data_IF_581281695250
#
_entry.id   IF_581281695250
#
_cell.length_a   1.000
_cell.length_b   1.000
_cell.length_c   1.000
_cell.angle_alpha   90.00
_cell.angle_beta   90.00
_cell.angle_gamma   90.00
#
_symmetry.space_group_name_H-M   'P 1'
#
loop_
_entity.id
_entity.type
_entity.pdbx_description
1 polymer ?
#
# COMPACT_ATOMS: atom_id res chain seq x y z
N UNK A 1 21.90 -15.84 7.85
CA UNK A 1 20.46 -15.43 8.34
C UNK A 1 20.40 -14.38 8.20
N UNK A 2 19.61 -13.19 7.46
CA UNK A 2 19.87 -11.79 6.98
C UNK A 2 18.70 -11.95 8.09
N UNK A 3 18.95 -10.53 8.85
CA UNK A 3 17.53 -9.99 9.70
C UNK A 3 16.80 -9.06 9.06
N UNK A 4 15.30 -9.49 9.28
CA UNK A 4 14.61 -8.91 9.37
C UNK A 4 14.44 -7.52 9.17
N UNK A 5 14.41 -6.39 7.90
CA UNK A 5 14.34 -5.20 7.82
C UNK A 5 12.90 -4.38 8.72
N UNK A 6 13.10 -4.24 9.90
CA UNK A 6 12.04 -3.57 10.76
C UNK A 6 11.52 -2.15 10.91
N UNK A 7 10.57 -1.63 10.99
CA UNK A 7 10.17 0.08 10.93
C UNK A 7 8.52 -0.11 11.49
N UNK A 8 8.40 0.81 11.25
CA UNK A 8 7.02 1.89 12.33
C UNK A 8 6.31 2.64 11.29
N UNK A 9 5.20 2.64 10.75
CA UNK A 9 4.18 3.39 10.48
C UNK A 9 3.50 4.03 11.18
N UNK A 10 3.28 5.18 12.01
CA UNK A 10 2.36 5.09 12.99
C UNK A 10 2.24 4.25 14.04
N UNK A 11 0.76 3.38 14.17
CA UNK A 11 0.24 2.43 14.70
C UNK A 11 0.45 1.34 14.15
N UNK A 12 1.44 0.79 12.73
CA UNK A 12 1.48 -0.27 12.19
C UNK A 12 3.08 -0.46 12.38
N UNK A 13 3.79 -1.82 12.59
CA UNK A 13 4.60 -2.20 12.94
C UNK A 13 4.70 -3.12 11.12
N UNK A 14 6.13 -3.16 10.37
CA UNK A 14 6.28 -3.75 9.62
C UNK A 14 7.46 -4.65 9.39
N UNK A 15 7.85 -5.75 9.39
CA UNK A 15 8.62 -6.68 9.35
C UNK A 15 8.90 -7.30 8.07
N UNK A 16 9.84 -6.55 7.09
CA UNK A 16 10.01 -6.76 5.79
C UNK A 16 11.10 -7.40 5.56
N UNK A 17 10.96 -9.00 4.58
CA UNK A 17 12.59 -9.68 4.54
C UNK A 17 13.19 -9.08 3.68
N UNK A 18 14.29 -9.60 3.73
CA UNK A 18 15.46 -9.13 3.35
C UNK A 18 15.61 -9.41 1.80
N UNK A 19 15.07 -10.75 1.30
CA UNK A 19 15.36 -10.87 -0.19
C UNK A 19 14.06 -11.21 -1.10
N UNK A 20 14.15 -11.01 -2.30
CA UNK A 20 12.79 -11.67 -3.16
C UNK A 20 12.94 -13.40 -3.27
N UNK A 21 12.21 -13.88 -3.24
CA UNK A 21 11.65 -14.91 -3.80
C UNK A 21 11.12 -15.20 -4.90
N UNK A 22 10.99 -16.17 -6.01
CA UNK A 22 10.23 -16.05 -6.61
C UNK A 22 9.16 -16.75 -7.10
N UNK A 23 8.66 -15.85 -7.78
CA UNK A 23 6.66 -16.02 -7.69
C UNK A 23 6.21 -16.20 -8.68
N UNK A 24 5.00 -16.67 -8.77
CA UNK A 24 4.45 -17.30 -10.28
C UNK A 24 2.89 -16.38 -10.00
N UNK A 25 2.49 -16.00 -11.00
CA UNK A 25 0.99 -15.40 -11.29
C UNK A 25 0.72 -14.91 -12.07
N UNK A 26 -0.59 -14.10 -11.98
CA UNK A 26 -1.31 -13.39 -12.75
C UNK A 26 -0.78 -11.71 -12.41
N UNK A 27 -0.04 -11.24 -13.15
CA UNK A 27 -0.23 -9.42 -12.84
C UNK A 27 -1.65 -8.67 -12.94
N UNK A 28 -1.71 -7.62 -12.07
CA UNK A 28 -2.86 -6.89 -12.24
C UNK A 28 -2.78 -6.23 -13.34
N UNK A 29 -2.09 -6.03 -14.21
CA UNK A 29 -1.57 -4.87 -15.24
C UNK A 29 -2.51 -6.04 -16.21
N UNK A 30 -2.38 -6.91 -16.54
CA UNK A 30 -2.65 -8.18 -17.68
C UNK A 30 -4.56 -8.73 -17.44
N UNK A 31 -5.04 -8.18 -16.02
CA UNK A 31 -6.01 -8.78 -15.34
C UNK A 31 -6.40 -9.95 -15.22
N UNK A 32 -7.51 -10.22 -14.73
CA UNK A 32 -8.16 -11.98 -14.20
C UNK A 32 -7.82 -13.12 -15.71
N UNK A 33 -7.85 -12.24 -17.41
CA UNK A 33 -7.70 -13.31 -17.97
C UNK A 33 -6.24 -13.39 -18.35
N UNK A 34 -5.11 -12.50 -17.83
CA UNK A 34 -3.53 -12.61 -17.89
C UNK A 34 -3.02 -14.05 -17.77
N UNK A 35 -1.64 -14.19 -18.93
CA UNK A 35 -0.93 -15.15 -18.80
C UNK A 35 -0.18 -15.34 -17.39
N UNK A 36 0.15 -16.25 -17.09
CA UNK A 36 0.73 -16.45 -15.33
C UNK A 36 1.96 -15.96 -16.27
N UNK A 37 2.64 -15.38 -15.30
CA UNK A 37 4.29 -14.75 -15.53
C UNK A 37 5.34 -15.22 -14.52
N UNK A 38 6.44 -15.47 -14.35
CA UNK A 38 7.25 -14.84 -13.18
C UNK A 38 7.40 -13.27 -12.84
N UNK A 39 7.90 -13.29 -11.54
CA UNK A 39 8.06 -12.23 -10.30
C UNK A 39 8.75 -12.75 -9.67
N UNK A 40 9.32 -11.33 -9.27
CA UNK A 40 10.31 -11.10 -8.07
C UNK A 40 9.31 -10.65 -6.76
N UNK A 41 9.21 -11.70 -5.89
CA UNK A 41 8.15 -11.45 -4.81
C UNK A 41 9.59 -10.98 -3.36
N UNK A 42 8.80 -9.57 -3.12
CA UNK A 42 9.32 -9.30 -1.51
C UNK A 42 8.28 -9.61 -0.26
N UNK A 43 8.41 -9.74 0.27
CA UNK A 43 6.78 -9.87 1.57
C UNK A 43 7.20 -9.28 2.98
N UNK A 44 6.24 -8.99 3.38
CA UNK A 44 6.38 -8.15 4.64
C UNK A 44 5.27 -8.81 5.90
N UNK A 45 5.45 -8.83 7.26
CA UNK A 45 4.51 -9.23 7.56
C UNK A 45 4.32 -7.51 8.50
N UNK A 46 2.62 -7.25 8.80
CA UNK A 46 2.27 -6.31 8.83
C UNK A 46 1.48 -6.26 9.94
N UNK A 47 1.96 -5.33 11.44
CA UNK A 47 0.94 -5.74 12.67
C UNK A 47 0.81 -4.38 12.99
N UNK A 48 -0.71 -4.49 13.23
CA UNK A 48 -1.45 -2.97 13.97
C UNK A 48 -1.74 -3.11 15.37
N UNK A 49 -1.90 -2.12 16.03
CA UNK A 49 -2.00 -2.00 17.34
C UNK A 49 -3.51 -2.58 17.93
N UNK A 50 -4.52 -2.71 17.00
CA UNK A 50 -5.52 -2.90 17.22
C UNK A 50 -5.68 -4.54 16.71
N UNK A 51 -4.48 -5.28 16.45
CA UNK A 51 -4.97 -6.75 16.43
C UNK A 51 -4.38 -7.09 15.08
N UNK A 52 -4.44 -6.27 14.08
CA UNK A 52 -4.00 -7.12 12.31
C UNK A 52 -2.83 -7.80 12.58
N UNK A 53 -2.66 -9.00 11.97
CA UNK A 53 -1.39 -9.29 11.65
C UNK A 53 -1.57 -10.18 10.04
N UNK A 54 -0.73 -9.88 8.92
CA UNK A 54 -1.45 -10.08 8.07
C UNK A 54 0.07 -9.98 7.60
N UNK A 55 0.56 -11.31 6.37
CA UNK A 55 1.47 -10.89 5.37
C UNK A 55 0.96 -10.66 4.29
N UNK A 56 1.60 -9.82 3.89
CA UNK A 56 1.46 -8.56 2.40
C UNK A 56 3.13 -8.95 1.14
N UNK A 57 2.33 -9.26 0.35
CA UNK A 57 3.93 -8.92 -1.27
C UNK A 57 3.53 -7.94 -1.89
N UNK A 58 5.16 -7.73 -1.96
CA UNK A 58 5.03 -6.79 -3.04
C UNK A 58 5.98 -7.54 -4.39
N UNK A 59 5.45 -7.53 -5.45
CA UNK A 59 5.78 -8.33 -6.30
C UNK A 59 6.06 -6.99 -7.73
N UNK A 60 7.28 -7.64 -8.15
CA UNK A 60 8.00 -7.06 -9.27
C UNK A 60 7.99 -8.08 -10.25
N UNK A 61 7.26 -7.40 -11.76
CA UNK A 61 6.54 -8.52 -12.63
C UNK A 61 7.93 -8.02 -13.89
N UNK A 62 8.02 -9.06 -14.72
CA UNK A 62 8.92 -8.71 -15.63
C UNK A 62 8.83 -7.53 -17.09
N UNK A 63 7.19 -7.18 -16.95
CA UNK A 63 6.82 -6.20 -17.36
C UNK A 63 7.71 -4.76 -17.02
N UNK A 64 8.21 -4.67 -15.85
CA UNK A 64 8.73 -3.58 -14.55
C UNK A 64 7.91 -3.17 -13.77
N UNK A 65 6.16 -3.58 -13.93
CA UNK A 65 5.38 -2.89 -12.97
C UNK A 65 5.59 -3.94 -11.58
N UNK A 66 4.85 -3.44 -10.58
CA UNK A 66 4.73 -4.18 -9.48
C UNK A 66 3.25 -4.19 -8.78
N UNK A 67 2.86 -5.10 -8.60
CA UNK A 67 1.81 -5.56 -7.50
C UNK A 67 1.74 -5.55 -5.88
N UNK A 68 1.07 -5.01 -5.00
CA UNK A 68 1.36 -5.27 -3.68
C UNK A 68 -0.07 -5.70 -3.69
N UNK A 69 0.08 -6.76 -2.76
CA UNK A 69 -1.49 -7.57 -2.24
C UNK A 69 -1.30 -8.29 -0.84
N UNK A 70 -2.34 -7.97 -0.24
CA UNK A 70 -2.40 -9.24 0.90
C UNK A 70 -2.25 -10.76 0.33
N UNK A 71 -1.41 -11.59 0.85
CA UNK A 71 -1.05 -12.90 0.78
C UNK A 71 -1.14 -13.94 1.88
N UNK A 72 -1.34 -13.42 3.20
CA UNK A 72 -1.93 -14.43 4.24
C UNK A 72 -2.44 -13.41 5.57
N UNK A 73 -4.05 -13.74 5.60
CA UNK A 73 -4.73 -12.58 6.78
C UNK A 73 -4.24 -14.22 7.92
N UNK A 74 -3.26 -13.87 8.87
CA UNK A 74 -3.19 -14.26 10.27
C UNK A 74 -4.37 -14.20 11.66
N UNK A 75 -4.45 -12.69 11.83
CA UNK A 75 -4.93 -12.54 12.83
C UNK A 75 -5.38 -10.98 12.84
N UNK A 76 -6.57 -10.81 13.33
CA UNK A 76 -7.59 -9.52 13.72
C UNK A 76 -8.63 -9.28 13.26
N UNK A 77 -8.96 -8.19 14.01
CA UNK A 77 -10.75 -7.57 13.59
C UNK A 77 -11.21 -7.89 12.32
N UNK A 78 -12.29 -8.01 12.18
CA UNK A 78 -13.19 -9.02 10.93
C UNK A 78 -12.94 -7.82 9.17
N UNK A 79 -12.62 -6.40 9.80
CA UNK A 79 -12.81 -5.58 9.07
C UNK A 79 -11.81 -5.56 8.09
N UNK A 80 -10.76 -6.01 8.46
CA UNK A 80 -9.15 -6.42 7.82
C UNK A 80 -9.39 -7.27 6.94
N UNK A 81 -10.55 -8.45 6.70
CA UNK A 81 -10.96 -9.09 5.71
C UNK A 81 -11.20 -8.80 4.33
N UNK A 82 -11.72 -7.28 4.42
CA UNK A 82 -11.99 -6.32 3.34
C UNK A 82 -10.34 -6.29 2.20
N UNK A 83 -9.06 -6.16 3.30
CA UNK A 83 -8.12 -6.05 2.32
C UNK A 83 -7.59 -6.96 1.33
N UNK A 84 -8.57 -8.62 1.86
CA UNK A 84 -8.18 -9.52 0.53
C UNK A 84 -9.09 -9.34 -0.58
N UNK A 85 -9.89 -7.58 -0.89
CA UNK A 85 -10.52 -7.60 -1.97
C UNK A 85 -9.96 -6.47 -2.36
N UNK A 86 -9.68 -5.76 -1.55
CA UNK A 86 -9.51 -4.33 -2.02
C UNK A 86 -8.29 -3.54 -1.48
N UNK A 87 -7.40 -4.49 -1.10
CA UNK A 87 -6.01 -4.32 -0.07
C UNK A 87 -5.03 -4.02 -1.55
N UNK A 88 -5.49 -4.00 -3.03
CA UNK A 88 -4.69 -4.10 -3.90
C UNK A 88 -4.21 -3.21 -3.99
N UNK A 89 -2.43 -2.95 -4.45
CA UNK A 89 -2.00 -1.61 -5.08
C UNK A 89 -1.03 -1.92 -6.01
N UNK A 90 -0.96 -1.12 -7.08
CA UNK A 90 -0.28 -1.13 -8.17
C UNK A 90 0.66 -0.15 -8.87
N UNK A 91 2.12 -0.43 -8.98
CA UNK A 91 3.05 0.38 -9.37
C UNK A 91 3.43 0.20 -10.58
N UNK A 92 3.23 1.57 -11.74
CA UNK A 92 3.54 1.36 -13.11
C UNK A 92 5.12 1.78 -13.26
N UNK A 93 5.57 1.29 -13.93
CA UNK A 93 7.05 1.95 -14.52
C UNK A 93 7.02 3.24 -15.25
N UNK A 94 7.56 4.39 -14.85
CA UNK A 94 7.83 5.45 -15.24
C UNK A 94 9.24 5.62 -16.20
N UNK A 95 10.20 5.15 -15.74
CA UNK A 95 11.18 5.37 -16.05
C UNK A 95 12.43 3.94 -15.44
N UNK A 96 13.35 3.29 -16.55
CA UNK A 96 14.32 2.17 -16.71
C UNK A 96 14.08 2.27 -14.69
N UNK A 97 13.64 1.03 -14.23
CA UNK A 97 13.15 0.55 -12.74
C UNK A 97 12.81 1.39 -11.76
N UNK A 98 12.28 2.35 -11.87
CA UNK A 98 11.75 3.41 -11.26
C UNK A 98 9.64 3.20 -12.02
N UNK A 99 8.96 2.87 -10.00
CA UNK A 99 8.16 2.41 -10.67
C UNK A 99 6.77 3.56 -9.85
N UNK A 100 6.16 3.63 -9.68
CA UNK A 100 5.42 4.88 -9.22
C UNK A 100 3.67 4.16 -9.12
N UNK A 101 3.57 4.41 -7.53
CA UNK A 101 2.44 3.83 -7.57
C UNK A 101 1.13 5.17 -6.92
N UNK A 102 0.44 5.08 -7.30
CA UNK A 102 -1.28 6.37 -7.19
C UNK A 102 -1.12 6.61 -5.39
N UNK A 103 -1.19 7.12 -4.71
CA UNK A 103 -1.66 7.19 -3.45
C UNK A 103 -3.34 7.25 -3.44
N UNK A 104 -4.13 6.43 -3.53
CA UNK A 104 -5.33 6.46 -3.04
C UNK A 104 -5.42 5.25 -2.22
N UNK A 105 -6.57 6.16 -0.91
CA UNK A 105 -6.74 5.39 0.53
C UNK A 105 -8.17 4.66 0.72
N UNK A 106 -8.22 3.18 1.34
CA UNK A 106 -8.87 2.53 1.75
C UNK A 106 -10.10 3.86 2.72
N UNK A 107 -11.80 4.58 2.04
CA UNK A 107 -11.92 5.46 2.98
C UNK A 107 -13.59 4.49 3.19
N UNK A 108 -14.20 4.79 3.96
CA UNK A 108 -15.37 4.37 4.47
C UNK A 108 -16.32 5.48 4.09
N UNK A 109 -17.46 5.14 3.32
CA UNK A 109 -19.01 5.96 3.12
C UNK A 109 -20.13 4.91 3.22
N UNK A 110 -20.98 5.76 2.66
CA UNK A 110 -22.35 5.15 2.57
C UNK A 110 -22.43 3.55 2.35
N UNK A 111 -21.61 2.54 1.74
CA UNK A 111 -21.54 1.33 1.35
C UNK A 111 -21.15 0.25 2.85
N UNK A 112 -21.17 1.20 3.86
CA UNK A 112 -20.81 0.43 5.37
C UNK A 112 -19.24 -0.10 5.59
N UNK A 113 -18.66 -0.44 3.97
CA UNK A 113 -17.33 -0.87 3.83
C UNK A 113 -16.74 -0.39 3.05
N UNK A 114 -15.25 0.22 3.57
CA UNK A 114 -13.87 0.65 3.20
C UNK A 114 -14.44 0.66 1.21
N UNK A 115 -13.93 1.61 0.45
CA UNK A 115 -13.50 1.70 -0.55
C UNK A 115 -12.58 2.93 -1.37
N UNK A 116 -11.62 1.92 -2.07
CA UNK A 116 -10.32 2.99 -2.40
C UNK A 116 -11.14 4.27 -3.29
N UNK A 117 -11.02 5.32 -2.09
CA UNK A 117 -11.12 6.86 -2.37
C UNK A 117 -9.72 7.86 -3.08
N UNK A 118 -9.96 8.37 -3.84
CA UNK A 118 -9.34 9.50 -4.27
C UNK A 118 -9.00 10.51 -2.48
N UNK A 119 -7.60 10.30 -2.23
CA UNK A 119 -7.23 11.58 -1.11
C UNK A 119 -6.53 12.22 -1.04
N UNK A 120 -6.47 13.91 -0.41
CA UNK A 120 -5.34 14.48 -0.64
C UNK A 120 -4.21 14.11 0.07
N UNK A 121 -3.11 15.03 0.30
CA UNK A 121 -1.72 14.84 1.16
C UNK A 121 -2.30 15.04 2.33
N UNK A 122 -3.38 15.97 2.76
CA UNK A 122 -3.78 16.15 4.53
C UNK A 122 -4.62 15.08 4.83
N UNK A 123 -5.36 14.04 3.87
CA UNK A 123 -5.77 13.15 4.32
C UNK A 123 -4.62 11.98 4.64
N UNK A 124 -3.86 11.98 3.91
CA UNK A 124 -2.49 10.90 3.89
C UNK A 124 -1.96 11.50 5.50
N UNK A 125 -1.79 12.62 5.67
CA UNK A 125 -0.98 13.20 6.89
C UNK A 125 -1.45 12.55 8.39
N UNK A 126 -3.26 12.81 8.10
CA UNK A 126 -4.01 12.36 9.42
C UNK A 126 -4.08 11.15 9.43
N UNK A 127 -3.84 10.27 8.56
CA UNK A 127 -3.52 8.53 8.39
C UNK A 127 -2.34 8.59 8.78
N UNK A 128 -1.44 9.10 8.48
CA UNK A 128 -0.02 8.73 8.89
C UNK A 128 0.06 9.39 10.61
N UNK A 129 -0.21 10.32 11.21
CA UNK A 129 -0.42 11.05 12.36
C UNK A 129 1.30 11.80 11.99
N UNK A 130 1.65 12.03 11.05
CA UNK A 130 3.05 12.85 10.69
C UNK A 130 2.79 13.36 9.23
N UNK A 131 3.77 13.79 8.68
CA UNK A 131 4.00 14.29 7.28
C UNK A 131 4.09 13.06 6.48
N UNK A 132 3.34 12.95 5.95
CA UNK A 132 3.38 11.21 5.33
C UNK A 132 4.36 11.32 3.64
N UNK A 133 4.57 12.81 2.90
CA UNK A 133 5.18 12.88 2.38
C UNK A 133 6.89 12.27 2.79
N UNK A 134 7.52 12.97 4.29
CA UNK A 134 8.07 13.02 4.55
C UNK A 134 8.58 11.45 5.15
N UNK A 135 7.48 10.73 5.86
CA UNK A 135 7.01 9.15 6.10
C UNK A 135 7.76 8.40 4.78
N UNK A 136 7.25 8.78 3.93
CA UNK A 136 7.91 7.77 2.75
C UNK A 136 8.63 8.08 2.60
N UNK A 137 9.26 9.17 2.18
CA UNK A 137 11.04 9.71 1.81
C UNK A 137 11.52 8.95 2.56
N UNK A 138 11.29 8.82 4.10
CA UNK A 138 12.57 8.09 5.04
C UNK A 138 12.68 6.64 4.53
N UNK A 139 11.72 6.06 4.30
CA UNK A 139 12.35 4.72 3.27
C UNK A 139 12.36 5.00 1.88
N UNK A 140 12.57 5.71 1.30
CA UNK A 140 13.02 5.68 -0.37
C UNK A 140 12.59 6.48 -0.97
N UNK A 141 11.07 6.91 -0.66
CA UNK A 141 10.53 7.17 -1.77
C UNK A 141 10.78 8.60 -2.29
N UNK A 142 10.18 8.81 -3.27
CA UNK A 142 10.27 10.46 -4.25
C UNK A 142 8.69 10.17 -4.46
N UNK A 143 8.19 11.75 -3.59
CA UNK A 143 6.52 12.12 -3.52
C UNK A 143 6.21 13.43 -4.79
N UNK A 144 5.23 13.21 -4.94
CA UNK A 144 4.56 14.26 -5.25
C UNK A 144 3.08 14.16 -6.27
N UNK A 145 3.00 15.00 -7.65
CA UNK A 145 1.94 14.84 -7.90
C UNK A 145 2.06 13.61 -9.10
N UNK A 146 1.16 12.84 -9.16
CA UNK A 146 1.26 11.70 -10.16
C UNK A 146 1.80 11.92 -11.71
N UNK A 147 1.31 13.43 -11.91
CA UNK A 147 1.63 13.50 -13.24
C UNK A 147 3.23 13.86 -13.61
N UNK A 148 3.98 14.30 -12.14
CA UNK A 148 5.22 14.91 -12.23
C UNK A 148 5.90 14.03 -11.94
N UNK A 149 5.47 12.54 -10.99
CA UNK A 149 6.44 11.20 -11.41
C UNK A 149 6.16 10.15 -12.79
N UNK A 150 4.84 10.74 -12.82
CA UNK A 150 4.56 9.47 -14.33
C UNK A 150 4.35 10.50 -15.42
N UNK A 151 5.11 11.44 -16.17
CA UNK A 151 4.55 11.79 -17.47
C UNK A 151 3.62 11.31 -18.40
N UNK A 152 2.53 11.87 -18.84
CA UNK A 152 1.60 10.82 -19.42
C UNK A 152 0.86 10.14 -18.66
N UNK A 153 0.16 10.33 -17.44
CA UNK A 153 -0.87 10.12 -17.02
C UNK A 153 -2.29 10.85 -17.05
N UNK A 154 -2.90 10.08 -17.62
CA UNK A 154 -4.18 10.74 -17.96
C UNK A 154 -5.08 11.18 -16.67
N UNK A 155 -5.55 9.95 -15.95
CA UNK A 155 -6.20 10.29 -14.47
C UNK A 155 -5.41 10.73 -13.72
N UNK A 156 -6.22 10.82 -12.50
CA UNK A 156 -5.51 11.50 -11.46
C UNK A 156 -4.46 12.29 -11.19
N UNK A 157 -4.24 13.32 -12.26
CA UNK A 157 -2.95 13.91 -12.73
C UNK A 157 -2.28 14.31 -11.13
N UNK A 158 -2.77 15.41 -10.74
CA UNK A 158 -2.49 16.27 -9.40
C UNK A 158 -2.97 15.47 -8.03
N UNK A 159 -3.22 14.34 -7.74
CA UNK A 159 -3.72 13.03 -6.83
C UNK A 159 -2.13 12.68 -6.55
N UNK A 160 -2.36 12.55 -5.15
CA UNK A 160 -0.85 12.46 -4.13
C UNK A 160 -0.06 10.68 -5.01
N UNK A 161 1.21 10.98 -5.30
CA UNK A 161 2.13 9.99 -5.74
C UNK A 161 3.42 9.54 -5.20
N UNK A 162 3.57 8.30 -5.29
CA UNK A 162 4.93 8.21 -4.78
C UNK A 162 5.99 7.21 -5.91
N UNK A 163 7.05 7.46 -5.59
CA UNK A 163 8.25 7.12 -7.00
C UNK A 163 9.01 5.81 -5.78
N UNK A 164 9.52 5.00 -6.55
CA UNK A 164 10.44 3.92 -5.90
C UNK A 164 11.44 3.38 -6.65
N UNK A 165 12.82 3.21 -6.66
CA UNK A 165 13.69 2.34 -7.16
C UNK A 165 14.06 1.10 -6.74
N UNK A 166 14.50 -0.18 -7.01
CA UNK A 166 14.86 -1.04 -6.45
C UNK A 166 15.07 -0.98 -4.80
N UNK A 167 15.63 0.17 -4.54
CA UNK A 167 15.91 -0.05 -3.20
C UNK A 167 14.98 0.51 -1.89
N UNK A 168 13.77 0.77 -2.48
CA UNK A 168 12.81 2.14 -2.22
C UNK A 168 11.69 1.07 -1.76
N UNK A 169 11.36 -0.61 -1.67
CA UNK A 169 10.57 -1.53 -1.52
C UNK A 169 9.81 -1.39 -0.05
N UNK A 170 10.86 -0.57 1.02
CA UNK A 170 10.42 -0.43 2.26
C UNK A 170 9.34 0.71 2.42
N UNK A 171 9.20 1.60 0.86
CA UNK A 171 8.21 2.65 0.81
C UNK A 171 6.66 2.34 0.45
N UNK A 172 7.16 1.05 -0.12
CA UNK A 172 5.48 0.47 -0.74
C UNK A 172 5.24 -0.04 0.28
N UNK A 173 5.56 -0.73 1.27
CA UNK A 173 4.59 -1.28 2.61
C UNK A 173 4.26 -0.02 3.60
N UNK A 174 5.27 1.35 3.64
CA UNK A 174 5.01 2.07 4.30
C UNK A 174 3.78 2.71 3.79
N UNK A 175 3.37 3.19 2.10
CA UNK A 175 2.19 3.33 1.52
C UNK A 175 1.16 2.25 1.64
N UNK A 176 1.46 0.99 1.55
CA UNK A 176 0.33 0.38 2.09
C UNK A 176 -0.48 0.03 3.38
N UNK A 177 0.78 0.61 4.42
CA UNK A 177 0.05 0.66 6.14
C UNK A 177 -0.49 1.89 6.14
N UNK A 178 -0.35 3.13 5.44
CA UNK A 178 -0.97 4.31 4.89
C UNK A 178 -2.19 4.45 4.60
N UNK A 179 -2.21 3.74 3.45
CA UNK A 179 -3.43 3.87 2.39
C UNK A 179 -4.74 2.56 3.02
N UNK A 180 -3.80 1.77 3.22
CA UNK A 180 -4.81 0.41 3.41
C UNK A 180 -4.97 0.48 5.16
N UNK A 181 -4.48 -0.28 5.74
CA UNK A 181 -4.09 -0.20 6.99
C UNK A 181 -5.04 0.69 8.17
N UNK A 182 -4.35 1.76 8.20
CA UNK A 182 -4.33 2.64 8.83
C UNK A 182 -6.33 3.29 8.58
N UNK A 183 -6.33 3.32 7.60
CA UNK A 183 -7.82 3.98 7.09
C UNK A 183 -8.69 2.97 7.72
N UNK A 184 -8.58 1.65 7.90
CA UNK A 184 -9.28 0.26 8.68
C UNK A 184 -9.63 0.69 9.94
N UNK A 185 -8.15 0.38 10.76
CA UNK A 185 -7.68 1.07 12.55
C UNK A 185 -8.97 2.20 12.43
N UNK A 186 -8.90 3.57 11.96
CA UNK A 186 -8.98 4.94 11.97
C UNK A 186 -10.48 5.03 11.89
N UNK A 187 -10.96 4.19 11.42
CA UNK A 187 -12.43 4.39 10.48
C UNK A 187 -12.56 5.61 9.65
N UNK A 188 -11.46 5.69 8.71
CA UNK A 188 -11.69 6.90 8.30
C UNK A 188 -12.52 6.90 6.66
N UNK A 189 -13.39 7.76 7.48
CA UNK A 189 -14.20 8.64 6.48
C UNK A 189 -15.86 8.17 7.29
N UNK A 190 -15.95 7.18 8.18
CA UNK A 190 -16.99 7.17 9.29
C UNK A 190 -16.86 8.82 9.99
N UNK A 191 -18.14 9.22 10.15
CA UNK A 191 -18.40 10.44 11.13
C UNK A 191 -17.97 9.96 12.20
N UNK A 192 -17.35 10.57 13.20
CA UNK A 192 -17.41 10.50 14.32
C UNK A 192 -18.41 10.51 15.69
N UNK A 193 -19.55 10.42 15.03
CA UNK A 193 -21.09 10.57 15.61
C UNK A 193 -21.65 8.90 15.86
N UNK A 194 -20.67 8.45 15.99
CA UNK A 194 -21.29 6.77 17.07
C UNK A 194 -20.75 7.12 18.18
N UNK A 195 -21.70 7.76 19.28
CA UNK A 195 -21.39 7.69 20.94
C UNK A 195 -20.91 6.64 21.27
N UNK A 196 -20.16 6.75 22.08
CA UNK A 196 -20.02 5.83 23.18
C UNK A 196 -21.11 5.00 23.90
N UNK A 197 -21.75 3.93 23.57
CA UNK A 197 -22.94 3.46 24.22
C UNK A 197 -22.08 2.34 25.27
N UNK A 198 -22.04 3.26 26.14
CA UNK A 198 -21.97 2.80 27.88
C UNK A 198 -22.63 1.57 27.45
#
# INVERSE_FOLDING_TARGET
>A
MDDDIEFNVGLVAIAMRPEDVRFRGISVSTGRGGAEQEGKLREAVIESSDGLRMTIGCTIWDDGSADVQPLDFLAGPSEYRRLEAAGRMTLNEAAAGTRVGLLRALKYGERGYPTLASVSWSDLDELAGADAANVLASHGARTGDYVELKPGAGKYREHPAFAVTGEGIAAVFAAFAITRVLPIMKGFGRDSAMEVLH
#
